data_IF_380969347162
#
_entry.id   IF_380969347162
#
_cell.length_a   1.000
_cell.length_b   1.000
_cell.length_c   1.000
_cell.angle_alpha   90.00
_cell.angle_beta   90.00
_cell.angle_gamma   90.00
#
_symmetry.space_group_name_H-M   'P 1'
#
loop_
_entity.id
_entity.type
_entity.pdbx_description
1 polymer ?
#
# COMPACT_ATOMS: atom_id res chain seq x y z
N UNK A 1 25.48 -33.83 -13.62
CA UNK A 1 24.18 -33.40 -13.05
C UNK A 1 23.36 -32.50 -13.63
N UNK A 2 22.15 -33.03 -14.43
CA UNK A 2 21.46 -31.60 -15.32
C UNK A 2 20.78 -31.08 -14.23
N UNK A 3 21.00 -29.60 -13.84
CA UNK A 3 20.39 -28.70 -13.48
C UNK A 3 19.07 -28.64 -13.95
N UNK A 4 17.94 -29.39 -13.55
CA UNK A 4 16.36 -29.31 -13.42
C UNK A 4 15.75 -27.94 -13.06
N UNK A 5 15.85 -27.05 -14.35
CA UNK A 5 14.78 -25.77 -13.97
C UNK A 5 13.86 -25.97 -13.96
N UNK A 6 13.15 -25.50 -12.36
CA UNK A 6 11.49 -26.02 -12.41
C UNK A 6 10.80 -24.90 -13.67
N UNK A 7 9.69 -25.72 -14.57
CA UNK A 7 9.18 -25.14 -15.41
C UNK A 7 8.08 -24.05 -15.12
N UNK A 8 7.76 -22.95 -15.51
CA UNK A 8 6.42 -21.97 -14.98
C UNK A 8 5.48 -23.28 -15.55
N UNK A 9 4.25 -23.26 -14.98
CA UNK A 9 3.00 -23.99 -15.55
C UNK A 9 2.60 -23.42 -17.04
N UNK A 10 1.33 -23.92 -17.27
CA UNK A 10 0.75 -23.15 -18.35
C UNK A 10 0.68 -21.73 -17.84
N UNK A 11 0.51 -20.59 -18.61
CA UNK A 11 0.36 -18.96 -18.72
C UNK A 11 -1.23 -19.19 -17.81
N UNK A 12 -2.31 -19.98 -18.66
CA UNK A 12 -3.96 -19.43 -17.98
C UNK A 12 -3.63 -20.67 -16.35
N UNK A 13 -3.16 -21.26 -16.19
CA UNK A 13 -3.35 -22.22 -15.21
C UNK A 13 -2.61 -21.09 -14.32
N UNK A 14 -1.41 -20.55 -14.33
CA UNK A 14 -0.82 -19.18 -13.33
C UNK A 14 -1.56 -18.48 -13.09
N UNK A 15 -2.31 -17.96 -14.02
CA UNK A 15 -3.43 -16.86 -13.79
C UNK A 15 -4.67 -16.78 -12.90
N UNK A 16 -5.07 -18.56 -13.61
CA UNK A 16 -6.22 -18.57 -12.87
C UNK A 16 -6.02 -18.81 -11.33
N UNK A 17 -5.05 -19.47 -10.78
CA UNK A 17 -4.51 -19.18 -9.42
C UNK A 17 -4.21 -18.72 -8.50
N UNK A 18 -3.94 -16.53 -9.53
CA UNK A 18 -3.77 -15.87 -8.63
C UNK A 18 -5.00 -15.06 -8.06
N UNK A 19 -5.97 -15.35 -8.49
CA UNK A 19 -7.34 -15.25 -7.73
C UNK A 19 -7.45 -13.11 -8.40
N UNK A 20 -7.63 -12.25 -7.42
CA UNK A 20 -7.87 -10.89 -7.64
C UNK A 20 -6.22 -10.98 -8.06
N UNK A 21 -4.77 -11.57 -7.67
CA UNK A 21 -3.64 -10.73 -8.53
C UNK A 21 -3.81 -11.06 -9.83
N UNK A 22 -4.81 -11.50 -10.25
CA UNK A 22 -4.30 -11.79 -12.03
C UNK A 22 -3.92 -10.62 -12.64
N UNK A 23 -4.23 -9.49 -12.30
CA UNK A 23 -4.47 -8.66 -13.37
C UNK A 23 -2.70 -7.88 -12.88
N UNK A 24 -2.09 -8.38 -11.96
CA UNK A 24 -0.73 -7.55 -11.78
C UNK A 24 0.49 -7.57 -12.49
N UNK A 25 0.50 -8.83 -13.03
CA UNK A 25 1.56 -9.29 -13.46
C UNK A 25 1.79 -8.47 -14.48
N UNK A 26 3.35 -7.48 -14.69
CA UNK A 26 3.51 -6.43 -15.39
C UNK A 26 3.76 -5.22 -15.14
N UNK A 27 4.34 -3.97 -15.21
CA UNK A 27 4.66 -2.65 -14.87
C UNK A 27 3.80 -1.91 -14.86
N UNK A 28 3.52 -1.06 -13.59
CA UNK A 28 2.51 0.20 -13.52
C UNK A 28 3.62 1.49 -13.48
N UNK A 29 3.12 2.13 -13.97
CA UNK A 29 3.74 3.54 -13.66
C UNK A 29 2.88 4.47 -13.71
N UNK A 30 2.78 5.46 -12.91
CA UNK A 30 2.10 6.73 -12.33
C UNK A 30 3.00 7.51 -11.71
N UNK A 31 1.54 8.36 -10.86
CA UNK A 31 2.21 9.10 -10.06
C UNK A 31 1.55 9.31 -8.04
N UNK A 32 1.61 9.83 -7.26
CA UNK A 32 1.08 9.25 -5.97
C UNK A 32 1.87 10.49 -5.49
N UNK A 33 1.04 10.68 -3.89
CA UNK A 33 1.41 11.76 -3.12
C UNK A 33 2.01 10.97 -1.44
N UNK A 34 3.06 11.70 -0.97
CA UNK A 34 3.49 11.01 0.32
C UNK A 34 3.41 12.17 0.76
N UNK A 35 3.25 11.11 2.24
CA UNK A 35 3.30 12.20 3.44
C UNK A 35 3.66 11.61 4.48
N UNK A 36 4.93 12.08 4.91
CA UNK A 36 5.54 11.16 6.56
C UNK A 36 5.56 12.72 7.39
N UNK A 37 5.68 12.34 8.54
CA UNK A 37 6.03 12.96 9.89
C UNK A 37 7.25 12.29 10.64
N UNK A 38 8.70 12.63 10.25
CA UNK A 38 9.60 11.93 10.45
C UNK A 38 10.18 12.99 11.90
N UNK A 39 11.23 12.12 13.02
CA UNK A 39 12.04 12.85 13.84
C UNK A 39 13.08 14.08 13.49
N UNK A 40 13.04 15.04 14.54
CA UNK A 40 13.98 16.05 13.49
C UNK A 40 15.14 16.32 14.91
N UNK A 41 15.09 15.63 15.26
CA UNK A 41 15.97 16.20 16.62
C UNK A 41 17.58 16.95 15.94
N UNK A 42 17.69 16.43 14.95
CA UNK A 42 19.12 17.35 14.10
C UNK A 42 18.85 18.48 14.21
N UNK A 43 17.56 19.08 14.36
CA UNK A 43 17.00 20.40 13.57
C UNK A 43 16.46 21.21 15.17
N UNK A 44 16.44 20.27 16.11
CA UNK A 44 15.80 20.91 17.35
C UNK A 44 14.63 20.99 17.80
N UNK A 45 13.69 20.14 16.69
CA UNK A 45 12.12 20.21 16.54
C UNK A 45 11.78 18.46 16.90
N UNK A 46 10.66 18.15 17.30
CA UNK A 46 10.38 17.22 17.87
C UNK A 46 9.56 16.14 16.08
N UNK A 47 9.38 17.29 15.44
CA UNK A 47 9.03 15.72 14.11
C UNK A 47 9.18 17.37 13.11
N UNK A 48 9.57 16.71 11.84
CA UNK A 48 9.08 17.18 10.41
C UNK A 48 7.91 17.16 9.39
N UNK A 49 7.40 17.36 8.82
CA UNK A 49 6.36 16.88 7.84
C UNK A 49 6.98 17.30 6.61
N UNK A 50 7.35 15.99 6.01
CA UNK A 50 7.51 16.19 4.88
C UNK A 50 6.48 15.61 3.84
N UNK A 51 6.18 16.55 2.62
CA UNK A 51 5.46 15.97 1.45
C UNK A 51 6.24 15.68 0.58
N UNK A 52 5.94 14.79 -0.43
CA UNK A 52 6.58 14.66 -1.90
C UNK A 52 5.17 14.23 -2.64
N UNK A 53 5.53 15.02 -3.86
CA UNK A 53 4.69 14.55 -5.12
C UNK A 53 5.36 13.38 -5.71
N UNK A 54 5.12 12.21 -5.88
CA UNK A 54 5.77 10.70 -6.27
C UNK A 54 5.85 10.55 -7.50
N UNK A 55 6.71 9.99 -8.32
CA UNK A 55 6.29 9.31 -9.43
C UNK A 55 6.86 7.98 -9.40
N UNK A 56 6.19 6.94 -9.57
CA UNK A 56 6.48 5.17 -9.23
C UNK A 56 6.88 4.40 -10.54
N UNK A 57 7.11 3.18 -10.14
CA UNK A 57 7.53 2.31 -11.09
C UNK A 57 7.41 1.31 -10.05
N UNK A 58 5.82 -0.27 -10.37
CA UNK A 58 5.52 -0.67 -9.93
C UNK A 58 5.70 -1.90 -10.20
N UNK A 59 6.80 -3.31 -10.58
CA UNK A 59 6.83 -4.15 -11.49
C UNK A 59 6.23 -5.37 -10.29
N UNK A 60 5.67 -6.08 -11.49
CA UNK A 60 5.08 -7.26 -10.69
C UNK A 60 5.60 -8.55 -11.81
N UNK A 61 5.62 -9.26 -10.92
CA UNK A 61 5.97 -10.69 -11.74
C UNK A 61 5.42 -11.98 -11.02
N UNK A 62 4.70 -12.83 -11.94
CA UNK A 62 3.74 -14.11 -11.46
C UNK A 62 5.08 -15.17 -11.12
N UNK A 63 4.81 -15.36 -9.97
CA UNK A 63 5.46 -16.73 -9.56
C UNK A 63 4.96 -18.22 -10.17
N UNK A 64 5.70 -18.50 -11.29
CA UNK A 64 4.99 -19.61 -11.83
C UNK A 64 4.88 -20.94 -11.81
N UNK A 65 5.03 -21.02 -10.21
CA UNK A 65 4.63 -22.37 -9.96
C UNK A 65 3.91 -22.53 -8.67
N UNK A 66 3.45 -23.52 -8.32
CA UNK A 66 2.95 -23.87 -6.54
C UNK A 66 4.07 -23.29 -5.67
N UNK A 67 3.80 -23.08 -4.26
CA UNK A 67 4.45 -22.62 -3.51
C UNK A 67 3.73 -23.56 -2.23
N UNK A 68 4.56 -24.86 -1.74
CA UNK A 68 4.21 -25.76 -1.35
C UNK A 68 3.67 -25.35 0.30
N UNK A 69 3.27 -24.80 1.08
CA UNK A 69 3.06 -25.01 2.63
C UNK A 69 2.81 -26.64 3.22
N UNK A 70 3.53 -27.15 4.15
CA UNK A 70 3.09 -28.35 4.72
C UNK A 70 1.97 -28.25 6.24
N UNK A 71 1.32 -29.13 5.71
CA UNK A 71 -0.07 -29.15 7.18
C UNK A 71 0.68 -30.20 7.85
N UNK A 72 0.22 -30.26 9.14
CA UNK A 72 0.55 -31.04 10.31
C UNK A 72 -0.85 -31.63 10.64
N UNK A 73 -1.96 -30.50 10.80
CA UNK A 73 -3.33 -30.81 11.20
C UNK A 73 -4.10 -31.18 9.86
N UNK A 74 -3.72 -30.32 8.62
CA UNK A 74 -4.75 -30.45 7.79
C UNK A 74 -3.45 -31.14 6.36
N UNK A 75 -4.19 -31.48 5.64
CA UNK A 75 -3.00 -31.52 4.07
C UNK A 75 -2.59 -30.30 3.73
N UNK A 76 -1.16 -30.84 2.79
CA UNK A 76 -0.82 -29.41 2.44
C UNK A 76 -1.48 -28.76 1.45
N UNK A 77 -1.14 -27.42 1.34
CA UNK A 77 -1.77 -26.75 0.50
C UNK A 77 -0.86 -25.58 -0.79
N UNK A 78 -1.26 -25.32 -1.20
CA UNK A 78 -0.30 -24.48 -2.56
C UNK A 78 -0.68 -23.15 -2.68
N UNK A 79 0.33 -22.00 -2.31
CA UNK A 79 0.17 -20.42 -2.78
C UNK A 79 0.45 -20.11 -3.75
N UNK A 80 -0.34 -19.32 -4.69
CA UNK A 80 0.25 -18.82 -5.78
C UNK A 80 0.37 -17.59 -5.82
N UNK A 81 1.07 -16.62 -6.47
CA UNK A 81 1.39 -15.05 -6.40
C UNK A 81 2.16 -14.49 -7.26
N UNK A 82 2.49 -13.52 -6.79
CA UNK A 82 3.48 -12.36 -7.48
C UNK A 82 4.47 -11.84 -6.83
N UNK A 83 5.96 -11.83 -7.00
CA UNK A 83 7.05 -11.34 -6.80
C UNK A 83 6.81 -9.83 -7.42
N UNK A 84 6.95 -8.54 -6.32
CA UNK A 84 6.97 -7.24 -7.18
C UNK A 84 8.70 -6.62 -6.34
N UNK A 85 8.59 -5.51 -7.54
CA UNK A 85 9.72 -4.15 -7.28
C UNK A 85 8.42 -2.72 -7.31
N UNK A 86 9.31 -2.31 -5.80
CA UNK A 86 8.35 -0.64 -6.12
C UNK A 86 9.73 -0.14 -5.85
N UNK A 87 9.13 1.02 -6.55
CA UNK A 87 10.76 2.42 -6.57
C UNK A 87 9.47 3.47 -6.96
N UNK A 88 9.70 4.26 -5.48
CA UNK A 88 9.11 5.80 -5.33
C UNK A 88 10.71 6.60 -5.70
N UNK A 89 9.94 7.87 -6.21
CA UNK A 89 10.87 9.16 -6.05
C UNK A 89 10.46 10.17 -6.51
N UNK A 90 10.80 10.88 -5.84
CA UNK A 90 10.12 12.60 -5.63
C UNK A 90 10.34 13.26 -7.28
N UNK A 91 9.03 14.17 -7.38
CA UNK A 91 8.96 14.53 -8.78
C UNK A 91 9.48 15.44 -9.00
N UNK A 92 9.90 16.32 -7.78
CA UNK A 92 10.63 17.56 -8.52
C UNK A 92 12.16 17.61 -8.09
N UNK A 93 12.99 16.80 -7.14
CA UNK A 93 14.43 16.44 -6.81
C UNK A 93 14.94 15.39 -7.52
N UNK A 94 13.58 14.69 -8.38
CA UNK A 94 13.99 13.06 -8.95
C UNK A 94 14.77 12.45 -8.39
N UNK A 95 15.21 12.76 -7.36
CA UNK A 95 16.22 11.91 -5.84
C UNK A 95 14.81 10.31 -5.70
N UNK A 96 15.60 9.47 -5.31
CA UNK A 96 14.82 8.12 -5.14
C UNK A 96 14.59 7.87 -3.76
N UNK A 97 13.27 8.16 -3.28
CA UNK A 97 12.83 8.25 -1.54
C UNK A 97 12.83 7.01 -0.95
N UNK A 98 12.08 5.99 -2.04
CA UNK A 98 11.54 4.42 -1.32
C UNK A 98 11.87 3.08 -2.24
N UNK A 99 12.10 2.25 -2.07
CA UNK A 99 12.00 1.25 -2.75
C UNK A 99 11.86 -0.12 -1.53
N UNK A 100 11.24 -0.94 -2.74
CA UNK A 100 10.14 -1.89 -1.79
C UNK A 100 10.55 -3.53 -2.57
N UNK A 101 11.18 -4.29 -2.56
CA UNK A 101 10.47 -5.71 -3.16
C UNK A 101 9.57 -6.35 -2.33
N UNK A 102 9.05 -7.35 -2.68
CA UNK A 102 8.09 -8.20 -1.71
C UNK A 102 7.42 -9.01 -2.75
N UNK A 103 6.46 -10.00 -1.93
CA UNK A 103 5.64 -10.77 -2.23
C UNK A 103 3.76 -10.63 -2.34
N UNK A 104 3.52 -10.74 -2.88
CA UNK A 104 1.67 -10.72 -3.02
C UNK A 104 1.14 -12.40 -3.05
N UNK A 105 0.88 -12.89 -2.05
CA UNK A 105 0.54 -14.43 -2.37
C UNK A 105 -0.98 -14.78 -1.71
N UNK A 106 -1.87 -15.53 -2.34
CA UNK A 106 -3.01 -15.74 -2.56
C UNK A 106 -3.17 -17.26 -1.84
N UNK A 107 -3.55 -17.43 -1.17
CA UNK A 107 -3.74 -18.25 -0.05
C UNK A 107 -5.13 -19.13 -0.21
N UNK A 108 -5.12 -20.28 -0.21
CA UNK A 108 -6.62 -21.03 -0.46
C UNK A 108 -7.25 -21.13 0.92
N UNK A 109 -8.17 -21.82 1.19
CA UNK A 109 -8.99 -21.77 2.64
C UNK A 109 -8.29 -22.82 3.09
N UNK A 110 -8.17 -22.96 4.55
CA UNK A 110 -7.83 -24.50 5.14
C UNK A 110 -8.64 -24.55 6.29
N UNK A 111 -8.38 -25.67 6.65
CA UNK A 111 -9.39 -26.45 7.97
C UNK A 111 -8.69 -26.83 8.89
N UNK A 112 -7.48 -26.76 9.37
CA UNK A 112 -6.66 -26.47 10.57
C UNK A 112 -5.44 -25.94 10.56
N UNK A 113 -5.32 -24.48 11.20
CA UNK A 113 -6.88 -23.70 11.52
C UNK A 113 -7.73 -23.46 10.55
N UNK A 114 -8.89 -23.27 10.86
CA UNK A 114 -10.20 -23.56 10.12
C UNK A 114 -10.07 -21.76 9.78
N UNK A 115 -9.56 -21.62 8.09
CA UNK A 115 -9.87 -19.88 7.79
C UNK A 115 -10.18 -20.31 6.34
N UNK A 116 -11.01 -18.85 5.73
CA UNK A 116 -11.14 -18.84 4.18
C UNK A 116 -9.86 -18.37 3.20
N UNK A 117 -10.30 -18.01 2.47
CA UNK A 117 -9.33 -17.82 1.22
C UNK A 117 -8.60 -16.31 1.85
N UNK A 118 -7.51 -16.02 1.36
CA UNK A 118 -7.05 -15.09 2.00
C UNK A 118 -5.77 -14.15 1.10
N UNK A 119 -5.09 -13.30 0.71
CA UNK A 119 -4.15 -12.70 -0.07
C UNK A 119 -3.14 -11.99 1.31
N UNK A 120 -1.84 -12.14 0.80
CA UNK A 120 -1.11 -11.81 1.84
C UNK A 120 0.31 -10.93 1.15
N UNK A 121 0.91 -9.93 2.32
CA UNK A 121 1.69 -9.02 0.83
C UNK A 121 2.79 -9.26 1.96
N UNK A 122 4.03 -9.30 1.79
CA UNK A 122 5.11 -9.69 2.29
C UNK A 122 6.02 -8.54 1.75
N UNK A 123 6.75 -7.72 2.43
CA UNK A 123 7.85 -6.73 1.74
C UNK A 123 8.97 -6.83 2.88
N UNK A 124 9.81 -6.20 2.34
CA UNK A 124 11.03 -5.58 2.64
C UNK A 124 11.67 -4.06 2.29
N UNK A 125 11.28 -3.38 3.68
CA UNK A 125 11.91 -2.32 3.44
C UNK A 125 13.35 -2.05 3.88
N UNK A 126 14.03 -1.04 3.09
CA UNK A 126 15.47 -0.87 3.36
C UNK A 126 15.69 0.03 4.58
N UNK A 127 14.67 0.89 5.06
CA UNK A 127 14.96 1.60 6.27
C UNK A 127 15.13 0.70 7.45
N UNK A 128 15.03 -0.77 7.06
CA UNK A 128 15.41 -1.43 8.36
C UNK A 128 13.82 -2.19 8.90
N UNK A 129 13.15 -2.05 7.85
CA UNK A 129 11.47 -2.99 8.35
C UNK A 129 11.47 -4.48 7.44
N UNK A 130 10.78 -4.83 7.95
CA UNK A 130 10.13 -6.16 7.35
C UNK A 130 8.38 -5.98 7.79
N UNK A 131 7.77 -6.63 6.38
CA UNK A 131 6.33 -6.34 6.80
C UNK A 131 6.03 -7.77 6.30
N UNK A 132 4.39 -8.03 7.19
CA UNK A 132 3.68 -9.17 7.15
C UNK A 132 2.17 -8.81 7.42
N UNK A 133 1.42 -8.88 6.09
CA UNK A 133 -0.09 -8.15 6.41
C UNK A 133 -0.99 -8.92 5.69
N UNK A 134 -2.23 -9.16 6.40
CA UNK A 134 -3.35 -10.49 5.30
C UNK A 134 -4.06 -9.59 5.38
N UNK A 135 -5.11 -10.15 4.18
CA UNK A 135 -6.44 -9.33 3.74
C UNK A 135 -7.13 -8.85 4.81
N UNK A 136 -8.24 -8.17 4.85
CA UNK A 136 -9.39 -8.39 6.48
C UNK A 136 -10.31 -8.23 5.50
N UNK A 137 -10.35 -7.86 4.04
CA UNK A 137 -11.48 -7.92 3.21
C UNK A 137 -11.03 -8.18 1.37
N UNK A 138 -11.78 -8.29 0.86
CA UNK A 138 -11.75 -8.34 -0.53
C UNK A 138 -12.65 -8.54 -1.02
N UNK A 139 -12.91 -8.15 -2.95
CA UNK A 139 -13.88 -8.47 -3.20
C UNK A 139 -13.97 -7.52 -4.97
N UNK A 140 -14.72 -8.13 -5.29
CA UNK A 140 -14.99 -7.59 -6.89
C UNK A 140 -16.45 -6.67 -7.28
N UNK A 141 -16.21 -5.59 -7.75
CA UNK A 141 -17.51 -4.78 -7.56
C UNK A 141 -17.26 -4.11 -9.38
N UNK A 142 -19.03 -3.94 -9.52
CA UNK A 142 -19.01 -3.31 -10.97
C UNK A 142 -18.45 -1.70 -10.83
N UNK A 143 -18.04 -1.16 -11.65
CA UNK A 143 -17.50 0.46 -11.46
C UNK A 143 -16.50 0.73 -10.63
N UNK A 144 -16.44 2.02 -10.70
CA UNK A 144 -15.53 2.48 -9.49
C UNK A 144 -14.86 2.37 -8.26
N UNK A 145 -14.08 2.28 -7.53
CA UNK A 145 -13.69 2.43 -6.35
C UNK A 145 -14.43 3.22 -5.46
N UNK A 146 -15.33 3.06 -3.72
CA UNK A 146 -15.38 4.21 -2.92
C UNK A 146 -14.28 4.28 -2.64
N UNK A 147 -13.37 5.61 -2.16
CA UNK A 147 -12.28 6.03 -1.49
C UNK A 147 -13.03 6.47 -0.45
N UNK A 148 -12.98 5.69 0.55
CA UNK A 148 -13.12 7.09 2.20
C UNK A 148 -11.64 7.81 1.99
N UNK A 149 -12.04 8.56 3.41
CA UNK A 149 -11.49 9.21 3.62
C UNK A 149 -10.21 8.96 4.84
N UNK A 150 -8.88 9.37 4.80
CA UNK A 150 -7.97 9.03 5.61
C UNK A 150 -7.01 9.46 6.12
N UNK A 151 -7.35 9.72 7.61
CA UNK A 151 -7.00 10.77 8.71
C UNK A 151 -5.46 11.05 8.61
N UNK A 152 -4.42 11.83 8.33
CA UNK A 152 -2.68 11.88 8.15
C UNK A 152 -2.47 12.27 9.60
N UNK A 153 -3.54 13.49 10.29
CA UNK A 153 -3.16 14.16 11.81
C UNK A 153 -2.15 12.62 12.67
N UNK A 154 -1.25 13.35 13.39
CA UNK A 154 -1.17 12.58 14.52
C UNK A 154 -1.92 12.24 15.82
N UNK A 155 -2.24 11.24 16.74
CA UNK A 155 -2.82 11.00 17.57
C UNK A 155 -2.33 9.80 18.75
N UNK A 156 -3.08 9.95 20.05
CA UNK A 156 -2.96 8.96 20.66
C UNK A 156 -3.62 7.62 21.11
N UNK A 157 -3.00 7.06 21.57
CA UNK A 157 -4.45 5.33 22.46
C UNK A 157 -4.57 4.87 21.42
N UNK A 158 -5.34 3.90 21.27
CA UNK A 158 -5.67 2.93 20.12
C UNK A 158 -5.33 3.18 18.85
N UNK A 159 -4.76 2.09 18.00
CA UNK A 159 -4.61 2.93 16.61
C UNK A 159 -6.21 2.19 16.04
N UNK A 160 -6.86 3.00 15.07
CA UNK A 160 -7.83 2.75 14.48
C UNK A 160 -7.46 2.24 13.40
N UNK A 161 -8.52 1.45 12.79
CA UNK A 161 -8.80 0.79 11.48
C UNK A 161 -8.48 1.99 10.01
N UNK A 162 -8.14 1.77 9.23
CA UNK A 162 -7.53 2.76 7.93
C UNK A 162 -8.51 4.00 8.12
N UNK A 163 -9.82 3.64 7.81
CA UNK A 163 -11.15 4.52 7.17
C UNK A 163 -11.60 5.23 8.45
N UNK A 164 -11.05 4.90 9.93
CA UNK A 164 -11.99 5.09 11.27
C UNK A 164 -10.93 6.31 11.88
N UNK A 165 -11.59 7.61 11.97
CA UNK A 165 -11.03 7.90 12.75
C UNK A 165 -10.42 8.08 13.85
N UNK A 166 -9.32 8.49 14.51
CA UNK A 166 -8.43 8.57 15.63
C UNK A 166 -9.78 9.00 16.84
N UNK A 167 -9.91 7.96 18.05
CA UNK A 167 -10.46 8.49 19.28
C UNK A 167 -10.10 9.55 19.75
N UNK A 168 -8.86 9.72 19.70
CA UNK A 168 -7.90 10.62 20.72
C UNK A 168 -6.73 11.38 19.79
N UNK A 169 -7.10 12.19 19.33
CA UNK A 169 -6.37 13.18 18.14
C UNK A 169 -5.48 13.99 19.15
N UNK A 170 -4.57 14.75 18.47
CA UNK A 170 -3.71 15.52 18.99
C UNK A 170 -4.33 16.80 18.40
N UNK A 171 -4.63 17.88 19.68
CA UNK A 171 -5.40 19.20 19.86
C UNK A 171 -3.99 19.79 19.66
N UNK A 172 -3.28 20.10 20.14
CA UNK A 172 -1.74 20.94 20.26
C UNK A 172 -1.24 22.04 19.11
N UNK A 173 -1.78 22.87 18.49
CA UNK A 173 -1.36 23.60 17.50
C UNK A 173 -0.17 23.38 17.03
N UNK A 174 0.89 22.69 18.05
CA UNK A 174 2.01 23.19 18.31
C UNK A 174 2.46 21.84 16.73
N UNK A 175 1.78 20.94 17.03
CA UNK A 175 1.80 19.41 16.18
C UNK A 175 1.02 19.79 14.75
N UNK A 176 -0.35 20.53 15.22
CA UNK A 176 -1.03 20.33 13.71
C UNK A 176 -0.92 21.72 12.98
N UNK A 177 -0.09 22.98 13.43
CA UNK A 177 0.11 23.86 12.12
C UNK A 177 0.89 22.97 11.18
N UNK A 178 1.88 22.00 10.90
CA UNK A 178 2.66 22.14 9.84
C UNK A 178 1.31 21.00 9.07
N UNK A 179 0.70 20.77 9.60
CA UNK A 179 -0.55 20.30 8.26
C UNK A 179 -1.50 21.17 7.94
N UNK A 180 -1.30 22.10 8.29
CA UNK A 180 -1.95 23.23 7.98
C UNK A 180 -1.12 24.33 6.84
N UNK A 181 -0.26 24.38 7.51
CA UNK A 181 0.60 25.95 6.59
C UNK A 181 2.07 25.40 5.60
N UNK A 182 2.01 23.74 5.63
CA UNK A 182 3.26 23.39 4.70
C UNK A 182 2.14 23.48 3.49
N UNK A 183 2.88 24.16 1.99
CA UNK A 183 2.26 23.79 1.18
C UNK A 183 2.46 22.67 -0.07
N UNK A 184 1.32 22.51 -0.31
CA UNK A 184 1.60 21.11 -0.89
C UNK A 184 2.11 20.99 -2.72
N UNK A 185 2.56 19.95 -2.50
CA UNK A 185 3.64 19.77 -3.94
C UNK A 185 3.02 20.19 -5.07
N UNK A 186 3.21 20.35 -6.11
CA UNK A 186 1.93 20.60 -7.12
C UNK A 186 2.28 19.44 -8.23
N UNK A 187 3.75 19.18 -8.43
CA UNK A 187 4.28 18.85 -9.44
C UNK A 187 3.81 17.06 -9.73
N UNK A 188 3.28 16.78 -10.69
CA UNK A 188 2.64 15.09 -10.81
C UNK A 188 1.51 14.93 -9.88
N UNK A 189 0.56 15.79 -9.50
CA UNK A 189 -0.89 15.80 -8.72
C UNK A 189 -1.56 16.09 -9.43
N UNK A 190 -3.16 15.39 -9.61
CA UNK A 190 -3.96 16.44 -9.95
C UNK A 190 -4.35 17.54 -9.88
N UNK A 191 -4.59 18.43 -11.11
CA UNK A 191 -4.90 19.98 -10.76
C UNK A 191 -6.43 19.79 -9.65
N UNK A 192 -6.13 21.30 -8.83
CA UNK A 192 -7.74 21.99 -8.17
C UNK A 192 -7.79 21.21 -6.68
N UNK A 193 -6.54 20.60 -6.52
CA UNK A 193 -6.96 19.84 -5.17
C UNK A 193 -6.45 20.86 -4.33
N UNK A 194 -7.32 21.09 -2.72
CA UNK A 194 -7.09 22.10 -1.73
C UNK A 194 -6.24 21.58 -0.58
N UNK A 195 -5.06 22.41 -0.61
CA UNK A 195 -3.39 21.28 -0.14
C UNK A 195 -4.03 21.66 1.49
N UNK A 196 -4.65 22.12 2.41
CA UNK A 196 -5.11 21.65 4.11
C UNK A 196 -5.58 20.66 3.83
N UNK A 197 -6.98 20.41 3.04
CA UNK A 197 -7.75 19.45 3.14
C UNK A 197 -7.37 18.09 2.61
N UNK A 198 -6.19 18.05 1.71
CA UNK A 198 -5.18 16.99 0.78
C UNK A 198 -4.38 16.51 1.37
N UNK A 199 -4.12 17.70 2.64
CA UNK A 199 -2.50 16.71 3.49
C UNK A 199 -3.14 16.26 4.72
N UNK A 200 -4.49 16.81 5.03
CA UNK A 200 -5.49 16.16 6.37
C UNK A 200 -5.98 14.57 5.65
N UNK A 201 -6.54 14.68 4.47
CA UNK A 201 -6.85 13.59 3.40
C UNK A 201 -6.20 13.49 2.11
N UNK A 202 -5.15 12.53 2.35
CA UNK A 202 -4.52 12.29 1.25
C UNK A 202 -5.34 11.52 0.34
N UNK A 203 -6.15 10.83 0.59
CA UNK A 203 -7.11 9.96 -0.22
C UNK A 203 -7.87 11.03 -1.71
N UNK A 204 -8.29 12.29 -1.30
CA UNK A 204 -8.31 13.00 -2.10
C UNK A 204 -7.81 12.87 -3.22
N UNK A 205 -6.29 12.75 -3.60
CA UNK A 205 -5.35 12.38 -4.62
C UNK A 205 -5.89 11.30 -5.32
N UNK A 206 -6.09 10.48 -5.01
CA UNK A 206 -6.84 9.43 -5.54
C UNK A 206 -8.18 9.83 -6.38
N UNK A 207 -9.36 10.17 -5.76
CA UNK A 207 -10.37 10.24 -5.92
C UNK A 207 -10.16 11.83 -7.23
N UNK A 208 -9.72 12.32 -7.18
CA UNK A 208 -9.12 13.70 -8.43
C UNK A 208 -8.75 12.78 -9.19
N UNK A 209 -7.97 11.82 -9.24
CA UNK A 209 -6.65 11.00 -10.44
C UNK A 209 -8.09 10.23 -11.00
N UNK A 210 -9.00 9.93 -10.69
CA UNK A 210 -9.99 9.12 -11.39
C UNK A 210 -11.25 9.53 -12.00
N UNK A 211 -11.13 11.13 -11.53
CA UNK A 211 -12.59 12.12 -11.89
C UNK A 211 -12.51 12.12 -13.08
N UNK A 212 -14.23 11.63 -13.68
CA UNK A 212 -14.56 11.41 -14.62
C UNK A 212 -14.00 10.24 -16.06
N UNK A 213 -13.49 9.36 -15.35
CA UNK A 213 -12.86 8.00 -15.65
C UNK A 213 -14.18 7.57 -15.68
N UNK A 214 -14.05 6.27 -16.84
CA UNK A 214 -15.27 5.22 -16.88
C UNK A 214 -14.48 3.94 -16.49
N UNK A 215 -14.66 3.88 -15.19
CA UNK A 215 -14.08 2.51 -14.62
C UNK A 215 -15.34 1.60 -14.65
N UNK A 216 -14.77 0.20 -15.51
CA UNK A 216 -15.64 -0.74 -15.52
C UNK A 216 -16.37 -1.88 -14.35
N UNK A 217 -14.84 -2.38 -14.01
CA UNK A 217 -14.88 -3.39 -12.66
C UNK A 217 -13.80 -2.83 -11.69
N UNK A 218 -13.57 -2.81 -10.22
CA UNK A 218 -12.42 -3.30 -9.32
C UNK A 218 -13.02 -4.08 -8.37
N UNK A 219 -11.44 -4.63 -8.29
CA UNK A 219 -10.90 -5.49 -7.48
C UNK A 219 -10.28 -5.35 -6.20
N UNK A 220 -10.45 -4.99 -5.05
CA UNK A 220 -10.68 -4.56 -3.84
C UNK A 220 -9.86 -5.47 -3.07
N UNK A 221 -8.65 -5.18 -2.28
CA UNK A 221 -7.99 -6.00 -1.29
C UNK A 221 -7.39 -4.87 -0.53
N UNK A 222 -8.02 -5.16 0.91
CA UNK A 222 -7.58 -4.87 1.97
C UNK A 222 -6.81 -5.35 2.96
N UNK A 223 -6.11 -4.99 3.39
CA UNK A 223 -4.50 -5.61 4.40
C UNK A 223 -4.57 -4.78 5.49
N UNK A 224 -4.16 -5.73 6.29
CA UNK A 224 -3.46 -4.69 8.05
C UNK A 224 -2.50 -5.82 8.28
N UNK A 225 -1.37 -5.93 9.06
CA UNK A 225 -0.91 -6.11 9.81
C UNK A 225 -1.10 -6.61 11.07
N UNK A 226 -2.76 -5.90 11.68
CA UNK A 226 -3.07 -5.96 13.03
C UNK A 226 -3.46 -7.63 13.23
N UNK A 227 -4.42 -7.95 12.32
CA UNK A 227 -5.42 -9.37 12.90
C UNK A 227 -4.05 -10.48 13.13
N UNK A 228 -3.41 -10.75 11.81
CA UNK A 228 -2.12 -11.73 11.09
C UNK A 228 -1.23 -11.15 10.59
N UNK A 229 0.50 -11.24 11.52
CA UNK A 229 1.44 -10.75 10.87
C UNK A 229 2.16 -10.11 11.88
N UNK A 230 2.57 -8.80 11.30
CA UNK A 230 2.96 -7.78 12.34
C UNK A 230 4.32 -6.81 10.92
N UNK A 231 5.04 -5.86 11.98
CA UNK A 231 5.99 -5.34 11.34
C UNK A 231 7.41 -5.48 12.28
N UNK A 232 8.87 -6.06 11.44
CA UNK A 232 9.93 -6.24 12.83
C UNK A 232 10.53 -5.48 12.00
N UNK A 233 11.29 -4.43 13.08
CA UNK A 233 12.33 -3.15 12.95
C UNK A 233 13.64 -3.45 13.74
N UNK A 234 14.34 -3.30 13.10
CA UNK A 234 16.07 -2.91 13.76
C UNK A 234 15.81 -1.97 14.97
N UNK A 235 17.06 -2.54 15.77
CA UNK A 235 16.87 -1.73 17.08
C UNK A 235 16.86 -0.01 16.52
N UNK A 236 17.55 0.00 15.44
CA UNK A 236 17.68 1.55 15.26
C UNK A 236 16.21 2.15 15.40
N UNK A 237 15.51 1.63 14.35
CA UNK A 237 13.87 1.62 13.59
C UNK A 237 13.20 2.33 14.99
N UNK A 238 13.38 0.94 15.99
CA UNK A 238 12.68 0.46 17.60
C UNK A 238 12.76 2.16 17.94
N UNK A 239 13.81 2.40 18.39
CA UNK A 239 14.19 3.73 19.11
C UNK A 239 13.88 4.88 18.64
N UNK A 240 13.64 5.13 17.36
CA UNK A 240 13.88 6.32 16.67
C UNK A 240 12.47 6.71 16.15
N UNK A 241 11.93 6.16 15.13
CA UNK A 241 10.35 5.83 14.73
C UNK A 241 10.19 4.23 14.53
N UNK A 242 9.24 3.79 15.65
CA UNK A 242 8.55 2.39 15.34
C UNK A 242 7.87 2.21 14.61
N UNK A 243 8.18 1.81 13.62
CA UNK A 243 6.94 1.03 12.69
C UNK A 243 6.28 0.29 13.02
N UNK A 244 5.02 0.59 13.49
CA UNK A 244 4.07 -0.71 14.33
C UNK A 244 2.90 -1.28 14.20
N UNK A 245 2.12 -0.76 12.80
CA UNK A 245 1.18 -1.02 11.88
C UNK A 245 1.14 -0.93 10.72
N UNK A 246 0.93 -1.58 9.59
CA UNK A 246 0.37 -1.15 8.02
C UNK A 246 -1.17 -1.51 8.05
N UNK A 247 -1.76 -0.89 7.74
CA UNK A 247 -2.82 -0.72 6.93
C UNK A 247 -2.81 -0.15 4.92
N UNK A 248 -3.65 -1.24 4.35
CA UNK A 248 -3.77 -0.53 2.82
C UNK A 248 -5.01 -1.38 2.34
N UNK A 249 -5.56 -0.07 1.13
CA UNK A 249 -6.34 -0.68 0.44
C UNK A 249 -5.73 -0.72 -0.51
N UNK A 250 -5.46 -1.77 -1.43
CA UNK A 250 -5.36 -1.96 -3.37
C UNK A 250 -6.55 -1.76 -4.13
N UNK A 251 -7.24 -0.80 -4.97
CA UNK A 251 -8.31 -1.06 -6.38
C UNK A 251 -7.33 -1.50 -7.01
N UNK A 252 -7.72 -2.48 -7.95
CA UNK A 252 -7.24 -2.78 -9.20
C UNK A 252 -8.14 -2.99 -10.46
N UNK A 253 -8.13 -1.32 -11.10
CA UNK A 253 -9.20 -1.18 -11.76
C UNK A 253 -8.85 -1.24 -13.62
N UNK A 254 -10.57 -2.13 -13.82
CA UNK A 254 -10.80 -1.76 -15.46
C UNK A 254 -11.21 -0.93 -15.65
N UNK A 255 -10.44 -0.10 -16.80
CA UNK A 255 -10.75 1.41 -17.27
C UNK A 255 -11.35 1.59 -18.44
N UNK A 256 -12.37 1.92 -19.27
CA UNK A 256 -12.76 1.91 -20.39
C UNK A 256 -12.04 3.03 -21.37
N UNK A 257 -11.87 3.38 -22.23
CA UNK A 257 -11.30 4.53 -22.95
C UNK A 257 -12.24 4.85 -23.89
N UNK A 258 -12.67 6.00 -24.46
CA UNK A 258 -13.58 6.40 -25.34
C UNK A 258 -13.82 5.89 -26.31
N UNK A 259 -12.73 4.98 -26.74
CA UNK A 259 -12.59 4.83 -28.16
C UNK A 259 -12.60 2.98 -28.20
N UNK A 260 -13.57 2.50 -27.06
CA UNK A 260 -13.88 1.47 -26.38
C UNK A 260 -12.62 0.70 -25.73
N UNK A 261 -11.51 0.60 -26.19
CA UNK A 261 -10.74 0.12 -25.54
C UNK A 261 -10.06 0.17 -24.22
N UNK A 262 -10.12 -1.01 -23.27
CA UNK A 262 -9.76 -1.03 -22.37
C UNK A 262 -8.28 -0.95 -21.88
N UNK A 263 -7.69 -0.52 -20.32
CA UNK A 263 -6.26 -0.84 -19.75
C UNK A 263 -6.37 -1.11 -18.28
N UNK A 264 -5.32 -1.49 -17.24
CA UNK A 264 -5.44 -1.57 -15.74
C UNK A 264 -5.04 -0.60 -15.12
N UNK A 265 -5.15 -0.46 -14.41
CA UNK A 265 -5.16 0.92 -13.38
C UNK A 265 -5.02 0.30 -11.86
N UNK A 266 -3.99 0.53 -11.34
CA UNK A 266 -3.84 0.31 -9.97
C UNK A 266 -3.73 1.31 -8.88
N UNK A 267 -4.62 1.79 -8.23
CA UNK A 267 -4.98 2.48 -7.07
C UNK A 267 -4.32 1.76 -5.66
N UNK A 268 -3.57 2.58 -4.72
CA UNK A 268 -3.38 2.53 -3.73
C UNK A 268 -3.87 3.42 -2.42
N UNK A 269 -3.88 3.35 -1.56
CA UNK A 269 -3.71 3.76 -0.10
C UNK A 269 -2.80 2.94 1.05
N UNK A 270 -1.73 3.01 1.19
CA UNK A 270 -1.08 2.88 2.80
C UNK A 270 -1.26 3.69 3.71
N UNK A 271 -1.34 3.12 4.41
CA UNK A 271 -0.75 3.84 6.07
C UNK A 271 -0.04 3.36 6.93
N UNK A 272 1.20 3.68 7.58
CA UNK A 272 2.12 2.90 7.96
C UNK A 272 1.93 4.18 9.44
N UNK A 273 2.06 3.18 10.65
CA UNK A 273 2.23 4.21 11.85
C UNK A 273 3.61 4.43 12.14
N UNK A 274 3.98 5.11 12.45
CA UNK A 274 5.53 5.55 13.30
C UNK A 274 5.31 5.55 15.00
N UNK A 275 5.80 5.34 15.75
CA UNK A 275 5.73 5.44 17.17
C UNK A 275 6.91 6.35 17.54
N UNK A 276 6.38 7.49 18.14
CA UNK A 276 7.68 8.31 18.31
C UNK A 276 7.36 9.51 19.26
N UNK A 277 8.07 9.65 20.49
CA UNK A 277 7.71 10.72 21.57
C UNK A 277 6.35 10.63 22.25
N UNK A 278 5.85 9.14 22.14
CA UNK A 278 4.28 8.83 22.66
C UNK A 278 3.88 9.33 21.83
N UNK A 279 3.41 9.57 20.70
CA UNK A 279 2.82 10.06 19.57
C UNK A 279 2.70 9.13 18.72
N UNK A 280 1.29 8.53 17.88
CA UNK A 280 1.37 7.64 16.98
C UNK A 280 1.56 8.65 15.61
N UNK A 281 1.78 8.61 14.85
CA UNK A 281 1.85 9.17 13.25
C UNK A 281 2.16 8.58 12.30
N UNK A 282 0.60 8.80 11.33
CA UNK A 282 0.55 8.55 10.30
C UNK A 282 1.40 8.84 9.20
N UNK A 283 2.42 7.63 8.79
CA UNK A 283 2.86 7.67 7.32
C UNK A 283 2.12 7.47 6.41
N UNK A 284 1.46 8.26 5.46
CA UNK A 284 0.22 7.55 4.09
C UNK A 284 0.95 7.84 2.70
N UNK A 285 1.10 6.80 1.86
CA UNK A 285 0.95 7.12 0.68
C UNK A 285 -0.63 6.45 -0.39
N UNK A 286 -0.15 7.01 -1.43
CA UNK A 286 -1.18 6.78 -2.46
C UNK A 286 -0.84 7.12 -3.53
N UNK A 287 -1.11 6.37 -4.76
CA UNK A 287 -1.14 6.09 -6.07
C UNK A 287 -1.81 5.59 -7.04
N UNK A 288 -1.75 6.42 -7.99
CA UNK A 288 -2.71 6.02 -8.94
C UNK A 288 -1.71 5.76 -10.25
N UNK A 289 -1.78 4.35 -10.46
CA UNK A 289 -0.73 3.78 -12.15
C UNK A 289 -1.30 3.49 -12.89
N UNK A 290 -0.91 3.04 -14.31
CA UNK A 290 -1.43 2.66 -14.85
C UNK A 290 -0.43 1.43 -15.77
N UNK A 291 -1.00 0.24 -15.84
CA UNK A 291 -0.58 -0.64 -16.76
C UNK A 291 0.06 -0.66 -18.02
N UNK A 292 1.49 -0.34 -18.22
CA UNK A 292 1.94 -0.42 -19.65
C UNK A 292 2.29 -1.68 -20.59
#
# INVERSE_FOLDING_TARGET
MAIAFRASGPIDTVTANLGLLAELPGTFIGSGFNLISRPAKQHNKPFFLELNATHEILQFMAIGGDIPNRGSGQNDINLHGVRYLQQVSDCVEHSQIHIEPGLWLHVPETSDPQAGESYVRQALIPHGDSVLAQSTFFTTVNGGPQIAPVASTPFTGQIPDLNTPPATPITDPAYLAPFTDTPLPTECLPQGLNAAQTIKNPALVLQAAIAGQNIIKTDVISISSAPAGGIVNIPFVVQNANASRIDAIFWIETVRRPNGQAFIQLQYVQRVILDFIGIHWPHISVATLVKQ
#
